data_IF_853818163706
#
_entry.id   IF_853818163706
#
_cell.length_a   1.000
_cell.length_b   1.000
_cell.length_c   1.000
_cell.angle_alpha   90.00
_cell.angle_beta   90.00
_cell.angle_gamma   90.00
#
_symmetry.space_group_name_H-M   'P 1'
#
loop_
_entity.id
_entity.type
_entity.pdbx_description
1 polymer ?
#
# COMPACT_ATOMS: atom_id res chain seq x y z
N UNK A 1 -36.67 -16.70 -21.30
CA UNK A 1 -35.33 -16.10 -20.04
C UNK A 1 -36.41 -15.35 -19.37
N UNK A 2 -36.38 -15.65 -17.67
CA UNK A 2 -37.35 -14.78 -17.03
C UNK A 2 -35.78 -13.79 -16.52
N UNK A 3 -34.53 -13.88 -16.89
CA UNK A 3 -33.76 -12.53 -16.95
C UNK A 3 -33.90 -11.54 -17.98
N UNK A 4 -34.70 -12.22 -18.65
CA UNK A 4 -35.02 -10.90 -20.35
C UNK A 4 -35.93 -9.55 -19.53
N UNK A 5 -34.90 -8.63 -19.24
CA UNK A 5 -35.55 -7.01 -18.69
C UNK A 5 -35.12 -6.46 -17.76
N UNK A 6 -34.45 -7.47 -16.77
CA UNK A 6 -33.27 -6.80 -15.93
C UNK A 6 -32.39 -5.99 -16.16
N UNK A 7 -32.08 -4.67 -15.64
CA UNK A 7 -31.11 -3.53 -15.96
C UNK A 7 -30.25 -4.95 -15.40
N UNK A 8 -28.62 -4.66 -16.18
CA UNK A 8 -27.65 -4.82 -15.10
C UNK A 8 -27.17 -4.41 -14.16
N UNK A 9 -26.72 -4.52 -13.16
CA UNK A 9 -25.89 -3.83 -12.35
C UNK A 9 -24.53 -3.44 -12.29
N UNK A 10 -24.63 -2.44 -12.45
CA UNK A 10 -23.05 -1.68 -12.55
C UNK A 10 -21.77 -2.55 -11.93
N UNK A 11 -21.29 -3.53 -13.25
CA UNK A 11 -20.20 -3.88 -11.93
C UNK A 11 -19.24 -2.57 -11.18
N UNK A 12 -18.98 -2.79 -9.95
CA UNK A 12 -18.03 -1.93 -8.85
C UNK A 12 -16.89 -2.08 -9.88
N UNK A 13 -16.50 -0.99 -9.95
CA UNK A 13 -14.91 -0.43 -10.43
C UNK A 13 -14.19 -1.11 -10.19
N UNK A 14 -12.86 -2.18 -10.92
CA UNK A 14 -12.42 -3.23 -10.19
C UNK A 14 -11.21 -2.84 -9.06
N UNK A 15 -10.99 -3.40 -7.70
CA UNK A 15 -10.24 -3.94 -7.27
C UNK A 15 -9.11 -2.93 -6.88
N UNK A 16 -8.62 -2.15 -6.37
CA UNK A 16 -7.27 -1.41 -6.26
C UNK A 16 -6.14 -2.01 -6.81
N UNK A 17 -5.46 -2.17 -7.72
CA UNK A 17 -4.13 -2.83 -8.06
C UNK A 17 -3.19 -3.05 -7.11
N UNK A 18 -3.60 -4.79 -7.03
CA UNK A 18 -2.05 -5.05 -6.08
C UNK A 18 -0.58 -4.19 -6.63
N UNK A 19 0.00 -4.25 -5.50
CA UNK A 19 1.30 -3.72 -5.67
C UNK A 19 2.19 -4.72 -6.44
N UNK A 20 2.26 -4.76 -7.65
CA UNK A 20 3.32 -5.54 -8.12
C UNK A 20 4.97 -5.99 -7.80
N UNK A 21 5.69 -7.01 -8.04
CA UNK A 21 6.98 -6.95 -7.31
C UNK A 21 8.68 -5.65 -7.70
N UNK A 22 7.88 -5.25 -8.67
CA UNK A 22 8.66 -4.26 -8.95
C UNK A 22 8.06 -2.97 -8.42
N UNK A 23 7.12 -2.54 -8.04
CA UNK A 23 5.92 -1.46 -7.22
C UNK A 23 6.77 -1.68 -5.79
N UNK A 24 6.72 -2.82 -5.42
CA UNK A 24 6.94 -3.39 -3.72
C UNK A 24 8.77 -2.81 -3.69
N UNK A 25 9.26 -3.29 -4.70
CA UNK A 25 10.86 -3.09 -4.79
C UNK A 25 11.46 -1.92 -4.54
N UNK A 26 10.58 -0.45 -5.39
CA UNK A 26 10.37 0.54 -5.99
C UNK A 26 9.77 1.80 -5.21
N UNK A 27 8.96 0.89 -3.94
CA UNK A 27 8.31 1.58 -2.50
C UNK A 27 9.85 1.12 -1.69
N UNK A 28 10.01 0.13 -1.47
CA UNK A 28 11.35 0.10 -0.11
C UNK A 28 12.54 1.17 -0.61
N UNK A 29 12.77 1.05 -2.04
CA UNK A 29 13.86 1.97 -2.13
C UNK A 29 13.29 3.52 -1.98
N UNK A 30 12.75 3.65 -2.31
CA UNK A 30 11.72 4.77 -1.90
C UNK A 30 12.13 5.80 -0.68
N UNK A 31 11.55 4.79 0.85
CA UNK A 31 11.84 4.53 2.15
C UNK A 31 13.30 4.93 2.46
N UNK A 32 14.16 3.85 1.94
CA UNK A 32 14.91 4.23 1.91
C UNK A 32 16.08 5.55 1.96
N UNK A 33 15.31 6.03 0.79
CA UNK A 33 15.94 7.23 0.34
C UNK A 33 15.18 8.30 1.11
N UNK A 34 14.25 8.02 1.43
CA UNK A 34 13.33 9.12 2.76
C UNK A 34 14.21 8.99 3.81
N UNK A 35 14.74 7.53 4.57
CA UNK A 35 15.38 7.43 5.41
C UNK A 35 16.96 8.18 5.40
N UNK A 36 17.71 8.33 4.26
CA UNK A 36 18.89 8.51 3.92
C UNK A 36 19.01 10.32 3.71
N UNK A 37 17.81 10.92 3.30
CA UNK A 37 17.50 12.16 3.05
C UNK A 37 17.02 12.59 4.86
N UNK A 38 16.72 12.05 5.73
CA UNK A 38 16.47 13.08 6.84
C UNK A 38 17.52 13.67 7.79
N UNK A 39 17.30 14.62 7.93
CA UNK A 39 18.43 15.47 8.17
C UNK A 39 18.21 15.84 9.72
N UNK A 40 16.76 15.81 10.36
CA UNK A 40 16.26 16.05 12.19
C UNK A 40 15.77 14.81 12.18
N UNK A 41 16.29 15.10 13.82
CA UNK A 41 16.24 13.73 14.58
C UNK A 41 14.07 13.00 14.38
N UNK A 42 13.36 14.20 14.22
CA UNK A 42 11.80 14.09 14.39
C UNK A 42 11.90 13.17 12.74
N UNK A 43 12.40 13.65 11.67
CA UNK A 43 12.05 13.34 10.36
C UNK A 43 13.08 11.98 10.32
N UNK A 44 13.76 11.42 11.02
CA UNK A 44 14.75 10.31 11.16
C UNK A 44 13.62 9.41 11.52
N UNK A 45 13.24 9.76 12.92
CA UNK A 45 12.09 9.07 13.66
C UNK A 45 11.12 8.68 12.87
N UNK A 46 10.22 9.49 11.84
CA UNK A 46 9.00 9.38 11.14
C UNK A 46 9.83 8.25 9.69
N UNK A 47 11.07 8.28 9.07
CA UNK A 47 11.72 7.59 7.94
C UNK A 47 11.45 6.34 8.79
N UNK A 48 11.85 6.12 9.78
CA UNK A 48 12.29 4.53 10.00
C UNK A 48 11.11 4.10 10.76
N UNK A 49 9.95 4.71 11.05
CA UNK A 49 8.76 4.71 11.17
C UNK A 49 7.92 4.02 10.06
N UNK A 50 7.68 4.70 9.16
CA UNK A 50 7.13 5.01 7.96
C UNK A 50 7.70 3.19 7.01
N UNK A 51 8.88 3.08 7.00
CA UNK A 51 10.01 1.90 6.59
C UNK A 51 9.45 0.58 7.40
N UNK A 52 9.31 0.99 8.76
CA UNK A 52 9.14 -0.13 9.51
C UNK A 52 7.60 -0.81 8.92
N UNK A 53 6.39 0.47 9.03
CA UNK A 53 5.56 -0.26 8.43
C UNK A 53 4.98 -1.04 7.35
N UNK A 54 5.32 -0.52 6.64
CA UNK A 54 5.44 -1.02 4.97
C UNK A 54 6.24 -2.06 5.23
N UNK A 55 7.11 -2.35 6.14
CA UNK A 55 7.99 -3.90 6.11
C UNK A 55 6.35 -5.07 6.53
N UNK A 56 6.00 -4.11 7.91
CA UNK A 56 5.22 -5.15 8.72
C UNK A 56 3.87 -5.83 7.60
N UNK A 57 3.50 -4.35 6.78
CA UNK A 57 2.22 -4.97 6.28
C UNK A 57 1.94 -5.68 5.14
N UNK A 58 3.63 -5.30 4.24
CA UNK A 58 4.22 -6.59 3.07
C UNK A 58 4.22 -7.99 3.07
N UNK A 59 4.75 -8.36 4.64
CA UNK A 59 5.38 -9.25 4.84
C UNK A 59 4.01 -10.29 6.19
N UNK A 60 3.05 -9.64 6.77
CA UNK A 60 1.90 -10.04 7.12
C UNK A 60 0.33 -9.85 6.87
N UNK A 61 0.32 -8.81 6.19
CA UNK A 61 -1.17 -8.74 5.37
C UNK A 61 -1.96 -8.23 6.43
N UNK A 62 -1.63 -7.83 7.08
CA UNK A 62 -1.87 -6.31 8.20
C UNK A 62 -2.56 -5.42 7.54
N UNK A 63 -3.88 -4.82 7.79
CA UNK A 63 -4.89 -3.89 7.56
C UNK A 63 -4.45 -2.90 8.46
N UNK A 64 -3.90 -1.87 7.89
CA UNK A 64 -3.69 -0.12 8.76
C UNK A 64 -4.50 0.04 9.97
N UNK A 65 -5.87 -0.35 9.98
CA UNK A 65 -6.39 -0.41 10.98
C UNK A 65 -6.33 -1.69 11.98
N UNK A 66 -5.18 -2.54 11.82
CA UNK A 66 -4.85 -3.86 13.08
C UNK A 66 -3.53 -3.41 13.58
N UNK A 67 -2.95 -1.80 13.43
CA UNK A 67 -1.61 -1.69 13.75
C UNK A 67 -1.80 -0.43 14.96
#
# INVERSE_FOLDING_TARGET
NPANGIKDVEQQKLAPQWLDKRQQAALLKELERDLAAARTEAAKRQAVRDQTMVILFLNTGLRVSEL
#
